data_IF_480934141212
#
_entry.id   IF_480934141212
#
_cell.length_a   1.000
_cell.length_b   1.000
_cell.length_c   1.000
_cell.angle_alpha   90.00
_cell.angle_beta   90.00
_cell.angle_gamma   90.00
#
_symmetry.space_group_name_H-M   'P 1'
#
loop_
_entity.id
_entity.type
_entity.pdbx_description
1 polymer ?
#
# COMPACT_ATOMS: atom_id res chain seq x y z
N UNK A 1 11.96 -11.29 2.73
CA UNK A 1 11.75 -12.38 2.16
C UNK A 1 13.09 -13.24 1.30
N UNK A 2 13.70 -12.63 0.45
CA UNK A 2 14.65 -13.83 0.17
C UNK A 2 16.02 -14.06 0.99
N UNK A 3 16.34 -13.22 1.93
CA UNK A 3 17.56 -13.58 2.75
C UNK A 3 17.00 -14.24 3.97
N UNK A 4 15.52 -14.05 3.93
CA UNK A 4 14.45 -14.56 5.45
C UNK A 4 14.24 -15.78 4.87
N UNK A 5 13.33 -16.45 3.66
CA UNK A 5 13.14 -17.43 3.26
C UNK A 5 14.02 -18.16 2.26
N UNK A 6 13.95 -17.51 0.96
CA UNK A 6 14.40 -18.39 -0.43
C UNK A 6 15.89 -18.85 -0.23
N UNK A 7 17.25 -17.87 0.37
CA UNK A 7 17.94 -18.14 0.42
C UNK A 7 18.27 -19.32 1.24
N UNK A 8 17.08 -19.68 2.92
CA UNK A 8 17.22 -21.04 3.60
C UNK A 8 16.86 -21.94 3.03
N UNK A 9 15.20 -21.75 2.42
CA UNK A 9 14.74 -22.93 1.78
C UNK A 9 15.11 -23.70 1.20
N UNK A 10 16.21 -23.19 -0.29
CA UNK A 10 17.01 -23.67 -1.24
C UNK A 10 18.19 -24.22 -0.60
N UNK A 11 18.88 -24.08 0.37
CA UNK A 11 20.09 -24.47 1.22
C UNK A 11 19.51 -25.50 1.81
N UNK A 12 18.26 -25.31 2.53
CA UNK A 12 18.02 -27.08 2.68
C UNK A 12 17.16 -28.36 2.45
N UNK A 13 16.50 -27.62 1.12
CA UNK A 13 15.80 -28.89 0.43
C UNK A 13 15.67 -28.15 -0.93
N UNK A 14 16.09 -29.07 -1.60
CA UNK A 14 16.09 -29.16 -3.68
C UNK A 14 14.79 -29.14 -3.54
N UNK A 15 13.99 -28.59 -4.56
CA UNK A 15 12.72 -28.58 -4.74
C UNK A 15 12.41 -29.11 -6.42
N UNK A 16 11.48 -30.00 -6.85
CA UNK A 16 11.68 -30.90 -8.28
C UNK A 16 10.30 -30.06 -8.60
N UNK A 17 9.41 -29.20 -8.16
CA UNK A 17 8.74 -28.31 -8.98
C UNK A 17 8.08 -27.07 -8.53
N UNK A 18 7.76 -25.74 -9.00
CA UNK A 18 7.25 -24.66 -8.85
C UNK A 18 6.61 -24.75 -7.05
N UNK A 19 5.56 -25.69 -7.60
CA UNK A 19 4.10 -26.28 -6.68
C UNK A 19 4.98 -26.30 -5.19
N UNK A 20 5.98 -27.15 -5.67
CA UNK A 20 6.31 -28.06 -4.03
C UNK A 20 6.92 -26.18 -2.73
N UNK A 21 7.38 -25.41 -3.94
CA UNK A 21 8.56 -24.49 -3.47
C UNK A 21 6.76 -23.07 -3.19
N UNK A 22 5.93 -22.97 -3.51
CA UNK A 22 5.18 -22.58 -3.25
C UNK A 22 4.22 -22.57 -2.25
N UNK A 23 4.20 -23.73 -1.93
CA UNK A 23 3.22 -24.92 -0.54
C UNK A 23 3.90 -24.25 0.77
N UNK A 24 5.94 -24.22 0.67
CA UNK A 24 6.59 -23.96 1.59
C UNK A 24 6.88 -22.15 1.52
N UNK A 25 6.87 -21.68 0.57
CA UNK A 25 6.36 -19.99 0.56
C UNK A 25 4.92 -19.62 1.54
N UNK A 26 3.96 -20.54 1.04
CA UNK A 26 2.50 -19.91 1.63
C UNK A 26 2.64 -20.42 3.02
N UNK A 27 3.06 -21.51 3.89
CA UNK A 27 3.18 -21.88 4.78
C UNK A 27 3.85 -20.52 5.69
N UNK A 28 5.26 -20.16 4.86
CA UNK A 28 6.07 -19.51 5.91
C UNK A 28 5.40 -18.13 5.71
N UNK A 29 4.96 -17.41 4.52
CA UNK A 29 3.84 -16.02 4.74
C UNK A 29 3.20 -15.93 5.85
N UNK A 30 1.76 -17.17 5.64
CA UNK A 30 1.41 -17.44 6.87
C UNK A 30 1.68 -17.07 8.21
N UNK A 31 2.92 -17.75 8.53
CA UNK A 31 3.53 -17.32 10.08
C UNK A 31 4.22 -15.77 9.79
N UNK A 32 4.70 -15.67 8.68
CA UNK A 32 5.31 -14.46 8.65
C UNK A 32 4.06 -13.23 9.26
N UNK A 33 2.85 -13.65 8.37
CA UNK A 33 2.21 -12.50 8.79
C UNK A 33 1.08 -12.39 10.07
N UNK A 34 1.29 -13.59 10.16
CA UNK A 34 0.34 -13.91 11.56
C UNK A 34 0.86 -13.98 12.80
N UNK A 35 2.22 -14.49 12.94
CA UNK A 35 2.42 -15.06 14.53
C UNK A 35 4.22 -14.01 14.47
N UNK A 36 4.49 -13.56 14.06
CA UNK A 36 5.44 -12.67 13.63
C UNK A 36 5.58 -11.16 14.04
N UNK A 37 5.51 -10.88 15.83
CA UNK A 37 5.40 -9.78 16.23
C UNK A 37 5.96 -8.41 15.28
N UNK A 38 6.07 -7.30 14.73
CA UNK A 38 7.31 -6.50 14.06
C UNK A 38 7.88 -6.03 15.57
N UNK A 39 9.35 -6.26 15.20
CA UNK A 39 10.25 -5.49 15.84
C UNK A 39 10.58 -4.03 15.61
N UNK A 40 9.87 -3.13 16.23
CA UNK A 40 10.04 -1.74 16.29
C UNK A 40 9.07 -0.95 17.02
N UNK A 41 9.27 0.08 17.61
CA UNK A 41 9.12 1.05 18.19
C UNK A 41 7.78 1.40 18.41
N UNK A 42 7.21 1.32 16.56
CA UNK A 42 6.18 2.07 16.15
C UNK A 42 4.97 0.96 15.58
N UNK A 43 5.59 -0.03 16.29
CA UNK A 43 4.15 -1.28 15.64
C UNK A 43 3.68 -2.07 16.72
N UNK A 44 4.59 -1.77 17.86
CA UNK A 44 3.92 -1.85 19.18
C UNK A 44 4.11 -3.40 19.33
N UNK A 45 4.50 -4.17 18.91
CA UNK A 45 4.88 -5.47 18.98
C UNK A 45 3.51 -6.42 18.09
N UNK A 46 2.97 -5.31 17.52
CA UNK A 46 1.42 -6.25 16.48
C UNK A 46 1.98 -6.96 15.48
N UNK A 47 1.32 -7.28 15.05
CA UNK A 47 1.37 -8.72 13.76
C UNK A 47 1.67 -7.74 12.22
N UNK A 48 1.84 -8.04 11.68
CA UNK A 48 1.98 -7.23 9.85
C UNK A 48 0.38 -7.26 9.52
N UNK A 49 -0.42 -8.55 9.73
CA UNK A 49 -1.53 -8.33 9.15
C UNK A 49 -2.41 -7.49 10.44
N UNK A 50 -2.57 -7.13 12.17
CA UNK A 50 -3.34 -6.71 12.65
C UNK A 50 -2.44 -4.95 12.15
N UNK A 51 -1.25 -4.80 11.72
CA UNK A 51 -0.98 -3.34 11.06
C UNK A 51 -1.71 -2.90 10.17
N UNK A 52 -1.58 -3.92 9.24
CA UNK A 52 -2.39 -3.60 8.20
C UNK A 52 -3.71 -3.59 8.12
N UNK A 53 -4.80 -3.94 8.70
CA UNK A 53 -5.66 -3.86 9.23
C UNK A 53 -6.22 -2.33 10.05
N UNK A 54 -5.32 -1.92 10.89
CA UNK A 54 -5.54 -1.01 11.45
C UNK A 54 -5.19 0.24 10.16
N UNK A 55 -4.46 0.36 9.77
CA UNK A 55 -3.92 1.48 8.74
C UNK A 55 -5.21 1.25 7.80
N UNK A 56 -6.03 0.09 7.64
CA UNK A 56 -6.91 0.34 6.58
C UNK A 56 -8.36 0.73 7.07
N UNK A 57 -8.68 0.69 8.48
CA UNK A 57 -9.74 1.47 9.04
C UNK A 57 -9.50 3.06 8.91
N UNK A 58 -7.71 3.56 8.89
CA UNK A 58 -7.52 5.15 8.96
C UNK A 58 -7.87 5.24 8.26
N UNK A 59 -7.41 4.62 7.08
CA UNK A 59 -7.45 5.55 5.55
C UNK A 59 -8.52 5.47 4.73
N UNK A 60 -9.62 4.11 5.29
CA UNK A 60 -11.32 4.46 5.16
C UNK A 60 -12.29 5.85 5.43
N UNK A 61 -11.35 5.74 6.96
CA UNK A 61 -11.80 7.19 8.04
C UNK A 61 -11.51 8.49 7.43
N UNK A 62 -10.62 8.65 6.72
CA UNK A 62 -9.65 9.92 6.59
C UNK A 62 -9.99 10.32 4.92
N UNK A 63 -10.39 8.84 4.14
CA UNK A 63 -11.33 9.12 2.80
C UNK A 63 -12.56 9.76 2.95
N UNK A 64 -13.38 8.96 4.00
CA UNK A 64 -14.70 9.66 4.46
C UNK A 64 -14.96 11.17 5.04
N UNK A 65 -14.21 11.40 5.63
CA UNK A 65 -13.64 12.53 6.27
C UNK A 65 -13.32 13.37 4.24
N UNK A 66 -12.36 13.00 3.98
CA UNK A 66 -12.68 14.28 2.99
C UNK A 66 -13.54 13.92 1.91
N UNK A 67 -14.69 13.05 2.09
CA UNK A 67 -16.05 13.27 1.27
C UNK A 67 -16.57 13.77 1.92
N UNK A 68 -16.62 14.12 3.12
CA UNK A 68 -17.58 15.12 4.00
C UNK A 68 -17.05 16.73 3.86
N UNK A 69 -15.70 16.58 3.49
CA UNK A 69 -14.87 17.88 3.91
C UNK A 69 -14.94 18.54 1.69
N UNK A 70 -15.28 17.61 1.10
CA UNK A 70 -15.84 18.07 -0.41
C UNK A 70 -16.94 17.51 -0.78
N UNK A 71 -18.15 17.65 0.18
CA UNK A 71 -19.10 17.44 0.16
C UNK A 71 -19.66 18.95 0.46
N UNK A 72 -19.11 20.01 1.34
CA UNK A 72 -19.05 21.33 1.48
C UNK A 72 -18.70 22.11 0.48
N UNK A 73 -17.60 21.61 0.12
CA UNK A 73 -16.83 22.79 -0.97
C UNK A 73 -16.01 22.07 -2.78
N UNK A 74 -17.60 21.21 -3.04
CA UNK A 74 -17.08 20.28 -4.25
C UNK A 74 -17.39 21.51 -5.77
N UNK A 75 -17.93 22.30 -5.40
CA UNK A 75 -18.18 23.12 -6.49
C UNK A 75 -17.14 24.05 -6.98
N UNK A 76 -16.46 24.62 -5.58
CA UNK A 76 -15.09 25.16 -5.46
C UNK A 76 -13.99 24.72 -6.05
N UNK A 77 -13.77 23.07 -5.77
CA UNK A 77 -12.73 22.68 -5.83
C UNK A 77 -12.59 22.47 -7.52
N UNK A 78 -13.65 21.69 -7.75
CA UNK A 78 -13.98 21.53 -9.46
C UNK A 78 -13.79 22.76 -9.99
N UNK A 79 -14.33 23.63 -9.75
CA UNK A 79 -14.20 25.48 -10.70
C UNK A 79 -12.64 25.52 -10.84
N UNK A 80 -11.71 25.42 -9.11
CA UNK A 80 -10.23 25.09 -9.57
C UNK A 80 -9.77 24.78 -10.16
N UNK A 81 -10.12 23.66 -10.19
CA UNK A 81 -9.06 22.25 -10.98
C UNK A 81 -9.62 23.03 -12.48
N UNK A 82 -10.64 23.09 -13.15
CA UNK A 82 -10.77 23.41 -14.40
C UNK A 82 -9.86 25.29 -14.91
N UNK A 83 -10.16 26.19 -13.70
CA UNK A 83 -9.08 26.79 -14.08
C UNK A 83 -8.08 26.89 -14.01
N UNK A 84 -7.58 26.33 -13.31
CA UNK A 84 -5.81 25.72 -13.51
C UNK A 84 -5.33 25.12 -14.39
N UNK A 85 -6.57 24.09 -15.02
CA UNK A 85 -6.62 22.74 -16.28
C UNK A 85 -5.95 24.29 -17.64
N UNK A 86 -6.86 25.39 -17.59
CA UNK A 86 -7.26 26.16 -18.58
C UNK A 86 -6.05 27.24 -18.24
N UNK A 87 -5.86 27.60 -17.75
CA UNK A 87 -4.39 28.49 -17.54
C UNK A 87 -3.13 27.43 -17.95
N UNK A 88 -2.77 26.37 -17.73
CA UNK A 88 -1.98 25.71 -18.06
C UNK A 88 -1.63 25.07 -19.62
N UNK A 89 -2.66 25.08 -20.01
CA UNK A 89 -3.30 24.99 -21.61
C UNK A 89 -2.84 26.44 -22.57
N UNK A 90 -3.85 27.65 -21.75
CA UNK A 90 -2.92 28.77 -22.41
C UNK A 90 -1.70 29.02 -22.30
N UNK A 91 -1.13 28.72 -20.76
CA UNK A 91 0.29 28.82 -20.83
C UNK A 91 1.66 27.95 -22.11
N UNK A 92 0.46 26.70 -21.93
CA UNK A 92 1.15 25.87 -23.41
C UNK A 92 1.37 26.62 -24.30
N UNK A 93 0.05 26.75 -25.19
CA UNK A 93 -0.16 27.88 -26.09
C UNK A 93 0.47 28.86 -26.23
N UNK A 94 0.96 29.51 -25.35
CA UNK A 94 1.79 31.00 -25.65
C UNK A 94 3.31 30.28 -25.65
N UNK A 95 3.71 29.42 -25.23
CA UNK A 95 5.25 29.00 -25.82
C UNK A 95 5.01 28.01 -27.25
N UNK A 96 4.58 27.91 -27.83
CA UNK A 96 4.55 27.07 -29.11
C UNK A 96 3.56 27.74 -30.33
N UNK A 97 3.61 29.04 -30.21
CA UNK A 97 3.63 30.10 -30.97
C UNK A 97 4.35 31.32 -30.56
#
# INVERSE_FOLDING_TARGET
>A
MKHEFYDIAFRKKIYHSVEQLQLDVDKWLKKYNEYRPHSGSRCYGKTPTQTFHNAKKLAIEAQLENQFESGHNAAETLQQKLYNRTQIILRLKKIYI
#
